data_IF_282252202870
#
_entry.id   IF_282252202870
#
_cell.length_a   1.000
_cell.length_b   1.000
_cell.length_c   1.000
_cell.angle_alpha   90.00
_cell.angle_beta   90.00
_cell.angle_gamma   90.00
#
_symmetry.space_group_name_H-M   'P 1'
#
loop_
_entity.id
_entity.type
_entity.pdbx_description
1 polymer ?
#
# COMPACT_ATOMS: atom_id res chain seq x y z
N UNK A 1 -12.68 -57.39 3.37
CA UNK A 1 -12.20 -56.98 2.20
C UNK A 1 -11.32 -55.78 2.92
N UNK A 2 -10.01 -55.54 2.89
CA UNK A 2 -9.27 -54.74 3.75
C UNK A 2 -9.62 -53.03 2.69
N UNK A 3 -9.47 -51.86 3.79
CA UNK A 3 -9.86 -50.40 2.76
C UNK A 3 -8.68 -49.98 2.28
N UNK A 4 -8.86 -48.74 1.68
CA UNK A 4 -7.79 -47.79 1.75
C UNK A 4 -8.70 -46.73 1.58
N UNK A 5 -8.90 -45.64 2.50
CA UNK A 5 -9.40 -44.66 2.55
C UNK A 5 -8.43 -43.76 2.66
N UNK A 6 -8.76 -42.81 1.96
CA UNK A 6 -7.60 -41.43 1.40
C UNK A 6 -7.85 -40.63 2.45
N UNK A 7 -7.14 -40.03 3.06
CA UNK A 7 -7.12 -38.52 3.66
C UNK A 7 -7.31 -37.70 3.42
N UNK A 8 -8.07 -36.80 3.16
CA UNK A 8 -8.49 -35.39 3.00
C UNK A 8 -7.44 -34.27 3.50
N UNK A 9 -6.19 -33.84 2.53
CA UNK A 9 -5.41 -32.53 3.07
C UNK A 9 -7.04 -31.56 2.29
N UNK A 10 -6.86 -31.05 3.89
CA UNK A 10 -7.51 -29.67 4.04
C UNK A 10 -6.25 -28.51 3.97
N UNK A 11 -7.84 -27.57 3.36
CA UNK A 11 -6.61 -26.35 2.77
C UNK A 11 -6.88 -25.48 1.50
N UNK A 12 -7.99 -24.91 0.93
CA UNK A 12 -7.79 -23.73 0.19
C UNK A 12 -9.19 -23.93 -0.28
N UNK A 13 -10.48 -23.05 0.60
CA UNK A 13 -11.55 -22.38 -0.31
C UNK A 13 -12.22 -23.10 -1.55
N UNK A 14 -13.22 -23.75 -1.34
CA UNK A 14 -14.39 -23.97 -2.31
C UNK A 14 -14.96 -23.17 -1.86
N UNK A 15 -14.71 -21.37 -2.14
CA UNK A 15 -15.33 -20.17 -2.19
C UNK A 15 -16.48 -20.95 -3.16
N UNK A 16 -17.58 -20.37 -3.31
CA UNK A 16 -18.35 -19.93 -4.77
C UNK A 16 -17.69 -19.43 -5.41
N UNK A 17 -16.78 -19.83 -6.23
CA UNK A 17 -16.07 -18.92 -7.87
C UNK A 17 -17.27 -19.35 -8.43
N UNK A 18 -17.89 -17.55 -8.38
CA UNK A 18 -18.97 -17.15 -9.24
C UNK A 18 -18.78 -17.59 -10.70
N UNK A 19 -18.87 -18.38 -11.71
CA UNK A 19 -18.90 -18.52 -13.15
C UNK A 19 -17.63 -17.41 -13.60
N UNK A 20 -16.52 -17.70 -13.95
CA UNK A 20 -15.48 -17.06 -14.39
C UNK A 20 -15.33 -16.72 -15.73
N UNK A 21 -15.47 -15.87 -16.49
CA UNK A 21 -15.85 -15.64 -18.08
C UNK A 21 -13.98 -15.83 -18.31
N UNK A 22 -13.49 -16.73 -18.93
CA UNK A 22 -12.39 -16.99 -19.58
C UNK A 22 -12.44 -17.08 -21.21
N UNK A 23 -11.73 -15.49 -21.38
CA UNK A 23 -12.27 -15.15 -22.86
C UNK A 23 -10.45 -15.10 -23.67
N UNK A 24 -10.39 -15.23 -25.09
CA UNK A 24 -9.20 -15.42 -25.81
C UNK A 24 -9.68 -14.28 -26.98
N UNK A 25 -8.35 -13.66 -26.96
CA UNK A 25 -8.28 -12.27 -27.69
C UNK A 25 -9.33 -11.16 -27.60
N UNK A 26 -9.37 -11.21 -26.32
CA UNK A 26 -10.18 -10.06 -26.06
C UNK A 26 -12.12 -10.12 -26.24
N UNK A 27 -12.10 -11.35 -26.49
CA UNK A 27 -13.01 -12.07 -26.63
C UNK A 27 -13.68 -12.61 -27.95
N UNK A 28 -12.84 -13.17 -28.90
CA UNK A 28 -13.13 -13.93 -30.07
C UNK A 28 -13.79 -14.82 -29.65
N UNK A 29 -12.85 -15.96 -28.64
CA UNK A 29 -13.71 -16.95 -28.49
C UNK A 29 -14.00 -16.70 -27.14
N UNK A 30 -14.44 -17.33 -26.09
CA UNK A 30 -14.65 -17.22 -24.44
C UNK A 30 -15.16 -18.39 -24.17
N UNK A 31 -15.39 -18.70 -22.49
CA UNK A 31 -15.62 -20.08 -22.12
C UNK A 31 -15.76 -19.41 -20.38
N UNK A 32 -16.33 -20.63 -20.35
CA UNK A 32 -16.63 -20.67 -18.59
C UNK A 32 -15.92 -21.55 -18.15
N UNK A 33 -15.47 -21.04 -16.90
CA UNK A 33 -14.72 -22.11 -15.50
C UNK A 33 -16.20 -23.44 -15.18
N UNK A 34 -15.34 -24.03 -15.17
CA UNK A 34 -16.76 -25.08 -14.46
C UNK A 34 -16.22 -25.51 -13.21
N UNK A 35 -16.98 -26.69 -12.88
CA UNK A 35 -17.24 -26.17 -11.17
C UNK A 35 -16.17 -27.37 -10.39
N UNK A 36 -14.87 -27.84 -11.51
CA UNK A 36 -14.01 -28.11 -10.96
C UNK A 36 -12.80 -27.09 -10.99
N UNK A 37 -13.19 -26.09 -11.55
CA UNK A 37 -11.97 -24.79 -11.53
C UNK A 37 -11.38 -25.03 -12.93
N UNK A 38 -11.51 -26.36 -13.93
CA UNK A 38 -11.04 -26.10 -15.04
C UNK A 38 -12.12 -25.18 -16.41
N UNK A 39 -11.47 -24.67 -17.36
CA UNK A 39 -11.45 -24.14 -18.79
C UNK A 39 -10.87 -24.59 -20.04
N UNK A 40 -11.76 -24.97 -20.84
CA UNK A 40 -11.24 -25.19 -22.46
C UNK A 40 -11.59 -24.61 -23.57
N UNK A 41 -10.60 -24.36 -24.48
CA UNK A 41 -11.33 -23.67 -25.76
C UNK A 41 -11.30 -24.74 -26.44
N UNK A 42 -11.64 -25.28 -27.38
CA UNK A 42 -11.88 -26.31 -28.51
C UNK A 42 -11.35 -25.91 -30.31
N UNK A 43 -10.72 -26.08 -30.77
CA UNK A 43 -11.26 -25.59 -31.78
C UNK A 43 -9.83 -24.79 -32.04
N UNK A 44 -8.77 -24.68 -31.74
CA UNK A 44 -7.83 -23.06 -31.56
C UNK A 44 -6.88 -23.67 -32.24
N UNK A 45 -6.66 -22.57 -33.94
CA UNK A 45 -5.56 -22.93 -34.60
C UNK A 45 -4.61 -22.97 -34.40
N UNK A 46 -3.01 -23.11 -35.20
CA UNK A 46 -1.93 -22.38 -34.76
C UNK A 46 -1.70 -20.75 -34.62
N UNK A 47 -1.23 -20.29 -33.74
CA UNK A 47 -1.27 -19.04 -33.83
C UNK A 47 -1.06 -18.57 -32.35
N UNK A 48 -0.95 -16.91 -32.70
CA UNK A 48 -0.56 -16.55 -30.89
C UNK A 48 -2.54 -15.88 -30.28
N UNK A 49 -2.16 -16.16 -29.41
CA UNK A 49 -3.58 -15.98 -28.18
C UNK A 49 -2.93 -14.80 -27.31
N UNK A 50 -4.16 -14.54 -26.64
CA UNK A 50 -4.32 -13.81 -25.54
C UNK A 50 -5.11 -14.73 -24.83
N UNK A 51 -4.70 -14.70 -23.49
CA UNK A 51 -5.88 -15.41 -22.46
C UNK A 51 -5.90 -14.37 -21.25
N UNK A 52 -6.94 -14.30 -20.97
CA UNK A 52 -7.63 -13.08 -19.92
C UNK A 52 -8.76 -13.74 -19.03
N UNK A 53 -8.87 -13.23 -18.02
CA UNK A 53 -9.84 -13.81 -17.37
C UNK A 53 -10.56 -12.31 -16.68
N UNK A 54 -11.62 -11.81 -17.15
CA UNK A 54 -12.26 -10.38 -16.47
C UNK A 54 -12.99 -10.97 -15.25
N UNK A 55 -12.58 -9.62 -14.39
CA UNK A 55 -13.81 -9.84 -13.19
C UNK A 55 -13.37 -8.48 -12.39
N UNK A 56 -14.69 -8.19 -11.71
CA UNK A 56 -14.95 -7.40 -10.70
C UNK A 56 -14.00 -7.35 -9.55
N UNK A 57 -14.18 -8.52 -8.73
CA UNK A 57 -13.42 -8.85 -7.72
C UNK A 57 -12.00 -8.62 -7.30
N UNK A 58 -11.40 -9.40 -8.62
CA UNK A 58 -10.25 -10.16 -8.35
C UNK A 58 -9.27 -9.78 -9.94
N UNK A 59 -7.83 -9.28 -9.82
CA UNK A 59 -7.30 -9.15 -10.51
C UNK A 59 -6.71 -10.11 -10.70
N UNK A 60 -6.88 -10.98 -12.06
CA UNK A 60 -6.02 -12.08 -12.68
C UNK A 60 -5.04 -11.76 -13.83
N UNK A 61 -3.65 -12.45 -13.89
CA UNK A 61 -2.78 -12.40 -14.84
C UNK A 61 -3.17 -12.79 -15.87
N UNK A 62 -2.75 -11.82 -17.29
CA UNK A 62 -2.58 -12.42 -18.87
C UNK A 62 -1.75 -13.29 -19.21
N UNK A 63 -2.43 -14.26 -20.23
CA UNK A 63 -1.28 -15.18 -20.49
C UNK A 63 -1.29 -14.66 -22.39
N UNK A 64 -0.11 -14.95 -22.61
CA UNK A 64 0.43 -15.12 -23.81
C UNK A 64 0.60 -16.41 -24.53
N UNK A 65 -0.08 -16.72 -25.07
CA UNK A 65 0.08 -18.18 -25.96
C UNK A 65 0.34 -18.57 -27.33
N UNK A 66 1.96 -19.04 -27.31
CA UNK A 66 2.11 -19.29 -29.04
C UNK A 66 2.08 -21.09 -29.04
N UNK A 67 0.65 -21.01 -29.75
CA UNK A 67 0.66 -22.68 -30.53
C UNK A 67 1.09 -22.40 -31.71
N UNK A 68 2.17 -23.74 -31.39
CA UNK A 68 2.72 -24.15 -32.78
C UNK A 68 1.81 -25.11 -34.12
N UNK A 69 2.14 -25.35 -34.45
CA UNK A 69 1.83 -26.32 -36.07
C UNK A 69 1.87 -27.65 -35.11
N UNK A 70 2.63 -27.93 -35.17
CA UNK A 70 2.54 -29.62 -34.00
C UNK A 70 1.99 -29.92 -32.52
N UNK A 71 1.19 -28.21 -32.64
CA UNK A 71 0.55 -28.32 -31.13
C UNK A 71 1.25 -28.40 -29.77
N UNK A 72 2.25 -28.39 -29.78
CA UNK A 72 3.17 -27.13 -28.54
C UNK A 72 2.63 -25.82 -28.35
N UNK A 73 2.68 -26.30 -27.29
CA UNK A 73 1.87 -24.66 -26.69
C UNK A 73 2.92 -23.76 -25.57
N UNK A 74 3.59 -22.89 -26.03
CA UNK A 74 4.44 -21.80 -25.06
C UNK A 74 3.43 -20.99 -24.57
N UNK A 75 3.37 -21.16 -23.37
CA UNK A 75 2.39 -19.49 -22.34
C UNK A 75 3.71 -18.82 -21.73
N UNK A 76 3.56 -17.21 -21.80
CA UNK A 76 3.93 -16.29 -21.18
C UNK A 76 3.41 -15.54 -19.92
N UNK A 77 3.37 -15.31 -18.52
CA UNK A 77 2.45 -14.70 -17.63
C UNK A 77 2.81 -13.17 -17.73
N UNK A 78 1.75 -12.29 -17.88
CA UNK A 78 2.37 -11.02 -17.19
C UNK A 78 1.39 -11.06 -16.06
N UNK A 79 1.61 -10.44 -14.83
CA UNK A 79 0.75 -10.25 -13.23
C UNK A 79 -0.20 -9.00 -13.84
N UNK A 80 0.31 -8.17 -14.72
CA UNK A 80 -0.28 -6.69 -14.56
C UNK A 80 -0.14 -5.82 -15.91
N UNK A 81 -0.73 -5.13 -16.41
CA UNK A 81 0.06 -4.50 -17.44
C UNK A 81 1.25 -3.59 -17.07
N UNK A 82 2.26 -4.04 -18.13
CA UNK A 82 3.40 -3.79 -18.11
C UNK A 82 4.50 -4.35 -17.09
N UNK A 83 3.59 -5.76 -16.50
CA UNK A 83 4.63 -6.52 -16.07
C UNK A 83 5.86 -6.92 -16.31
N UNK A 84 6.92 -7.52 -15.67
CA UNK A 84 7.77 -8.23 -16.77
C UNK A 84 7.00 -9.37 -16.62
N UNK A 85 7.54 -10.23 -18.41
CA UNK A 85 7.21 -11.38 -19.03
C UNK A 85 7.83 -12.46 -18.09
N UNK A 86 6.84 -13.36 -18.11
CA UNK A 86 7.36 -14.36 -16.87
C UNK A 86 6.77 -16.11 -17.61
N UNK A 87 7.47 -16.75 -17.88
CA UNK A 87 7.22 -18.31 -18.37
C UNK A 87 6.31 -18.91 -17.39
N UNK A 88 5.03 -19.33 -17.96
CA UNK A 88 3.99 -20.04 -17.57
C UNK A 88 4.47 -21.09 -17.84
N UNK A 89 3.85 -22.16 -17.47
CA UNK A 89 3.80 -23.85 -17.68
C UNK A 89 2.40 -24.37 -18.40
N UNK A 90 2.31 -25.34 -18.93
CA UNK A 90 0.70 -25.76 -19.67
C UNK A 90 0.83 -26.91 -19.09
N UNK A 91 -0.35 -27.28 -18.64
CA UNK A 91 -1.53 -26.33 -18.37
C UNK A 91 -1.92 -25.48 -17.74
N UNK A 92 -2.54 -23.99 -17.87
CA UNK A 92 -2.42 -22.65 -17.65
C UNK A 92 -3.23 -23.67 -15.77
N UNK A 93 -2.11 -22.30 -15.11
CA UNK A 93 -2.74 -22.26 -13.43
C UNK A 93 -3.30 -21.10 -13.38
N UNK A 94 -4.51 -20.79 -13.73
CA UNK A 94 -4.53 -18.97 -13.11
C UNK A 94 -5.37 -18.72 -11.73
N UNK A 95 -4.03 -17.91 -11.04
CA UNK A 95 -4.23 -17.26 -9.98
C UNK A 95 -4.95 -16.37 -10.17
N UNK A 96 -5.44 -15.62 -8.84
CA UNK A 96 -6.17 -14.23 -8.61
C UNK A 96 -4.66 -13.53 -8.03
N UNK A 97 -4.22 -12.86 -8.84
CA UNK A 97 -2.68 -11.77 -8.17
C UNK A 97 -3.31 -10.99 -7.38
N UNK A 98 -4.18 -10.44 -6.87
CA UNK A 98 -4.87 -9.58 -6.61
C UNK A 98 -6.65 -9.16 -6.10
N UNK A 99 -6.94 -9.09 -4.85
CA UNK A 99 -8.19 -8.84 -4.63
C UNK A 99 -8.55 -7.16 -5.36
N UNK A 100 -9.54 -6.90 -5.88
CA UNK A 100 -9.84 -5.42 -5.92
C UNK A 100 -10.61 -4.78 -5.19
N UNK A 101 -9.78 -3.99 -4.13
CA UNK A 101 -10.45 -3.40 -3.33
C UNK A 101 -11.12 -1.45 -3.78
N UNK A 102 -12.30 -1.21 -4.50
CA UNK A 102 -12.52 -0.31 -5.13
C UNK A 102 -12.95 1.08 -4.32
N UNK A 103 -13.07 0.36 -2.95
CA UNK A 103 -13.47 1.24 -2.02
C UNK A 103 -12.47 2.01 -1.16
N UNK A 104 -11.75 3.09 -0.97
CA UNK A 104 -11.52 3.26 0.28
C UNK A 104 -12.21 3.34 1.30
N UNK A 105 -11.34 2.75 2.65
CA UNK A 105 -11.72 2.49 3.77
C UNK A 105 -11.80 4.38 4.20
N UNK A 106 -12.89 4.37 4.49
CA UNK A 106 -13.37 6.37 5.27
C UNK A 106 -12.43 6.45 6.16
N UNK A 107 -11.68 6.96 6.60
CA UNK A 107 -10.72 7.66 7.47
C UNK A 107 -11.50 7.50 8.79
N UNK A 108 -11.12 6.41 9.74
CA UNK A 108 -12.09 6.06 11.38
C UNK A 108 -11.92 7.50 11.76
N UNK A 109 -12.53 8.56 12.95
CA UNK A 109 -12.26 9.17 13.57
C UNK A 109 -11.48 8.58 14.52
N UNK A 110 -10.31 9.05 14.93
CA UNK A 110 -9.30 8.69 16.12
C UNK A 110 -9.22 9.57 16.88
N UNK A 111 -9.38 9.42 17.60
CA UNK A 111 -9.68 10.50 18.82
C UNK A 111 -7.62 10.51 19.46
N UNK A 112 -7.17 9.37 19.40
CA UNK A 112 -5.53 9.53 19.95
C UNK A 112 -4.93 10.15 18.94
N UNK A 113 -5.05 10.16 17.06
CA UNK A 113 -4.69 10.71 16.19
C UNK A 113 -4.90 12.26 16.66
N UNK A 114 -6.32 12.81 16.58
CA UNK A 114 -6.55 13.96 16.69
C UNK A 114 -5.50 14.78 17.94
N UNK A 115 -5.88 13.71 18.67
CA UNK A 115 -5.01 14.75 20.20
C UNK A 115 -3.60 14.80 19.86
N UNK A 116 -2.61 13.68 18.95
CA UNK A 116 -0.92 13.75 18.50
C UNK A 116 -0.96 14.39 17.40
N UNK A 117 -1.95 14.75 17.44
CA UNK A 117 -1.90 16.20 15.74
C UNK A 117 -1.22 17.32 16.15
N UNK A 118 -0.25 17.90 14.79
CA UNK A 118 0.14 19.03 15.18
C UNK A 118 -0.16 20.04 15.70
N UNK A 119 -2.10 20.30 14.60
CA UNK A 119 -2.84 21.18 15.74
C UNK A 119 -3.55 21.29 16.42
N UNK A 120 -3.40 20.44 17.21
CA UNK A 120 -3.80 19.91 18.65
C UNK A 120 -2.51 20.37 19.86
N UNK A 121 -1.41 19.51 19.11
CA UNK A 121 -0.41 19.75 20.06
C UNK A 121 0.02 21.65 20.19
N UNK A 122 0.03 21.98 18.88
CA UNK A 122 0.73 23.52 19.22
C UNK A 122 0.05 24.74 20.33
N UNK A 123 -1.48 24.04 20.05
CA UNK A 123 -2.25 24.41 21.38
C UNK A 123 -2.45 24.40 22.29
N UNK A 124 -1.80 23.16 22.84
CA UNK A 124 -2.36 22.42 24.16
C UNK A 124 -0.60 23.06 24.99
N UNK A 125 0.00 22.64 24.23
CA UNK A 125 1.36 22.57 24.89
C UNK A 125 2.33 23.83 25.12
N UNK A 126 1.43 25.24 24.73
CA UNK A 126 2.27 26.36 25.45
C UNK A 126 1.21 26.65 26.68
N UNK A 127 0.01 26.20 26.43
CA UNK A 127 -1.00 26.48 27.36
C UNK A 127 -0.52 26.00 28.95
N UNK A 128 -0.28 24.59 28.68
CA UNK A 128 0.41 23.67 29.88
C UNK A 128 1.52 23.82 30.05
N UNK A 129 2.51 24.97 29.23
CA UNK A 129 3.77 25.23 29.78
C UNK A 129 3.44 26.70 30.60
N UNK A 130 2.63 27.56 30.22
CA UNK A 130 2.00 28.28 30.53
C UNK A 130 1.83 28.38 32.33
N UNK A 131 1.02 26.83 32.52
CA UNK A 131 0.46 26.57 33.63
C UNK A 131 1.41 25.99 34.57
N UNK A 132 2.48 24.99 34.15
CA UNK A 132 3.46 24.21 34.82
C UNK A 132 4.89 25.46 34.92
N UNK A 133 5.37 26.40 34.25
CA UNK A 133 6.44 27.15 34.75
C UNK A 133 6.12 27.88 35.81
N UNK A 134 4.92 28.56 36.37
CA UNK A 134 5.35 29.17 37.46
C UNK A 134 5.38 27.79 38.39
N UNK A 135 4.79 27.10 38.85
CA UNK A 135 5.13 26.19 39.89
C UNK A 135 6.26 24.83 39.75
N UNK A 136 6.87 25.07 38.12
CA UNK A 136 8.60 25.18 38.49
C UNK A 136 9.23 26.15 39.42
N UNK A 137 9.69 27.13 38.76
CA UNK A 137 10.01 28.59 39.31
C UNK A 137 9.63 28.56 41.09
N UNK A 138 8.38 28.63 41.51
CA UNK A 138 8.19 27.96 42.93
C UNK A 138 8.69 27.19 43.51
N UNK A 139 8.83 25.90 42.58
CA UNK A 139 9.65 24.98 43.76
C UNK A 139 11.39 24.29 43.29
N UNK A 140 11.39 24.98 41.99
CA UNK A 140 13.08 24.88 42.00
C UNK A 140 13.86 25.76 41.77
N UNK A 141 13.72 27.26 41.78
CA UNK A 141 14.35 28.50 41.53
C UNK A 141 14.54 29.37 42.56
N UNK A 142 16.03 29.85 42.93
CA UNK A 142 15.82 30.71 43.82
C UNK A 142 15.94 31.73 43.28
N UNK A 143 15.14 32.55 43.96
CA UNK A 143 15.10 34.35 43.36
C UNK A 143 16.46 34.85 42.72
N UNK A 144 17.70 34.44 43.01
CA UNK A 144 18.71 34.99 42.15
C UNK A 144 19.17 34.75 41.12
N UNK A 145 18.68 33.52 41.03
CA UNK A 145 19.09 32.87 39.24
C UNK A 145 18.21 33.16 38.41
N UNK A 146 16.92 33.67 38.77
CA UNK A 146 16.04 34.33 38.00
C UNK A 146 16.10 35.38 37.58
N UNK A 147 16.94 36.19 38.43
CA UNK A 147 17.43 38.01 38.18
C UNK A 147 18.43 37.71 37.35
N UNK A 148 19.20 36.59 37.24
CA UNK A 148 20.50 36.26 36.35
C UNK A 148 20.06 35.62 35.12
N UNK A 149 18.73 34.97 34.94
CA UNK A 149 18.24 34.62 33.41
C UNK A 149 17.50 35.88 33.20
N UNK A 150 16.79 36.40 33.63
CA UNK A 150 15.97 37.93 33.34
C UNK A 150 17.39 38.85 32.86
N UNK A 151 18.42 39.02 33.35
CA UNK A 151 19.51 39.58 33.09
C UNK A 151 20.08 39.31 31.81
N UNK A 152 20.47 37.89 31.41
CA UNK A 152 20.56 37.44 30.11
C UNK A 152 19.47 37.79 29.22
N UNK A 153 18.79 36.93 29.55
CA UNK A 153 17.68 37.06 28.31
C UNK A 153 16.90 38.95 27.96
N UNK A 154 17.15 39.74 29.30
CA UNK A 154 16.75 41.35 28.62
C UNK A 154 17.62 41.63 27.89
N UNK A 155 18.97 41.68 27.47
CA UNK A 155 20.00 41.62 26.78
C UNK A 155 19.60 41.05 25.30
N UNK A 156 19.17 39.81 25.26
CA UNK A 156 18.67 39.51 23.88
C UNK A 156 17.45 39.91 23.22
N UNK A 157 17.00 40.38 22.16
CA UNK A 157 15.42 40.79 21.49
C UNK A 157 14.65 39.83 21.49
N UNK A 158 13.35 39.93 22.03
CA UNK A 158 12.64 38.95 21.90
C UNK A 158 12.11 38.67 20.75
N UNK A 159 12.26 39.38 19.63
CA UNK A 159 12.23 39.07 18.18
C UNK A 159 13.41 37.91 18.13
N UNK A 160 14.21 38.11 18.20
CA UNK A 160 15.51 36.93 17.69
C UNK A 160 14.96 35.69 18.55
N UNK A 161 14.51 35.39 20.03
CA UNK A 161 13.98 34.65 20.66
C UNK A 161 12.60 33.71 20.07
N UNK A 162 11.71 34.42 19.44
CA UNK A 162 10.89 34.09 18.49
C UNK A 162 11.28 32.86 17.30
N UNK A 163 11.64 33.77 16.67
CA UNK A 163 12.09 33.39 14.93
C UNK A 163 12.90 31.89 15.79
N UNK A 164 14.30 31.81 16.49
CA UNK A 164 14.70 30.23 17.33
C UNK A 164 13.89 29.56 17.30
N UNK A 165 12.58 29.98 18.46
CA UNK A 165 11.90 28.56 18.78
C UNK A 165 10.60 28.42 17.57
N UNK A 166 10.09 29.10 16.67
CA UNK A 166 9.31 29.14 15.95
C UNK A 166 9.60 28.28 14.68
N UNK A 167 11.10 28.90 14.05
CA UNK A 167 11.68 29.01 12.74
C UNK A 167 12.71 28.18 12.82
N UNK A 168 12.66 26.99 13.64
CA UNK A 168 13.35 25.88 13.54
C UNK A 168 13.54 24.84 12.40
N UNK A 169 13.75 25.61 10.84
CA UNK A 169 13.98 25.23 9.25
C UNK A 169 13.84 25.99 8.62
N UNK A 170 15.19 26.80 8.73
CA UNK A 170 15.69 27.30 6.89
C UNK A 170 17.24 27.46 7.48
N UNK A 171 17.48 26.49 6.09
CA UNK A 171 18.98 26.07 5.71
C UNK A 171 20.04 27.25 5.42
N UNK A 172 21.28 26.68 6.03
CA UNK A 172 22.55 26.88 5.64
C UNK A 172 22.46 26.83 3.94
N UNK A 173 22.56 27.69 3.32
CA UNK A 173 23.18 27.93 2.22
C UNK A 173 24.01 28.60 1.53
N UNK A 174 25.37 29.39 1.72
CA UNK A 174 26.02 29.78 1.36
C UNK A 174 26.45 30.03 -0.30
N UNK A 175 26.30 31.11 -0.37
CA UNK A 175 27.21 31.10 -1.79
C UNK A 175 27.46 32.87 -2.42
N UNK A 176 29.20 33.00 -2.15
CA UNK A 176 29.68 34.35 -1.89
C UNK A 176 29.91 34.31 -3.49
N UNK A 177 29.01 35.31 -3.89
CA UNK A 177 29.54 35.62 -5.35
C UNK A 177 30.93 36.66 -5.10
N UNK A 178 32.46 36.18 -5.51
CA UNK A 178 33.84 36.70 -5.41
C UNK A 178 33.70 37.52 -6.73
N UNK A 179 34.35 38.83 -6.49
CA UNK A 179 34.53 39.32 -7.69
C UNK A 179 35.93 39.03 -8.03
#
# INVERSE_FOLDING_TARGET
MRFLRWTALSGAVTEKVAPLKVQLNGGEQTTFVRSDGSFLFRDVAPGRYVVDIPSQEFLFSQYKLDVAEDGAVRALEYKYPGAPKARADYPLAAEAVKQLNYFEQREKFNLLALIMSPSFLTVVVPIGLLYVLPKLSEGMMDPEEFKKAQEEMGSQDPSSLLSGMLGGGQSKEEDSDDD
#
